data_IF_037246849306
#
_entry.id   IF_037246849306
#
_cell.length_a   1.000
_cell.length_b   1.000
_cell.length_c   1.000
_cell.angle_alpha   90.00
_cell.angle_beta   90.00
_cell.angle_gamma   90.00
#
_symmetry.space_group_name_H-M   'P 1'
#
loop_
_entity.id
_entity.type
_entity.pdbx_description
1 polymer ?
#
# COMPACT_ATOMS: atom_id res chain seq x y z
N UNK A 1 -29.96 2.09 -45.32
CA UNK A 1 -29.07 3.14 -44.64
C UNK A 1 -27.83 2.69 -43.93
N UNK A 2 -26.83 2.79 -44.72
CA UNK A 2 -25.76 1.86 -43.95
C UNK A 2 -24.75 2.78 -42.74
N UNK A 3 -24.74 2.42 -41.69
CA UNK A 3 -23.96 3.25 -40.78
C UNK A 3 -22.35 2.65 -40.51
N UNK A 4 -21.56 4.03 -41.66
CA UNK A 4 -20.42 4.23 -41.26
C UNK A 4 -19.95 4.42 -40.07
N UNK A 5 -19.26 2.59 -40.08
CA UNK A 5 -17.77 2.56 -39.06
C UNK A 5 -17.33 3.52 -39.03
N UNK A 6 -17.08 4.95 -38.34
CA UNK A 6 -16.10 5.81 -37.81
C UNK A 6 -14.80 5.00 -37.79
N UNK A 7 -13.58 4.62 -38.55
CA UNK A 7 -12.38 3.91 -38.25
C UNK A 7 -11.63 4.63 -37.75
N UNK A 8 -10.48 4.14 -36.84
CA UNK A 8 -10.03 4.72 -35.55
C UNK A 8 -8.73 5.54 -36.24
N UNK A 9 -9.17 7.01 -35.30
CA UNK A 9 -8.39 7.71 -35.76
C UNK A 9 -6.74 7.67 -35.72
N UNK A 10 -5.95 7.75 -36.81
CA UNK A 10 -4.55 7.21 -36.73
C UNK A 10 -3.75 8.24 -36.22
N UNK A 11 -4.42 9.59 -35.31
CA UNK A 11 -3.38 10.49 -34.61
C UNK A 11 -3.10 10.06 -33.38
N UNK A 12 -3.36 9.08 -32.62
CA UNK A 12 -2.17 8.22 -31.35
C UNK A 12 -0.68 8.56 -31.17
N UNK A 13 -0.28 9.81 -32.00
CA UNK A 13 1.10 9.77 -31.71
C UNK A 13 1.85 9.43 -30.78
N UNK A 14 3.03 8.62 -30.53
CA UNK A 14 3.39 8.39 -29.83
C UNK A 14 4.39 9.70 -28.95
N UNK A 15 3.89 10.17 -27.55
CA UNK A 15 5.28 10.88 -27.01
C UNK A 15 6.94 10.98 -27.52
N UNK A 16 7.38 11.79 -27.78
CA UNK A 16 9.00 11.57 -28.45
C UNK A 16 9.67 11.72 -27.63
N UNK A 17 10.53 10.60 -27.69
CA UNK A 17 11.53 9.98 -26.59
C UNK A 17 12.01 11.25 -25.77
N UNK A 18 12.42 12.59 -26.37
CA UNK A 18 12.93 13.46 -25.48
C UNK A 18 12.23 13.49 -24.02
N UNK A 19 10.90 13.74 -24.38
CA UNK A 19 9.91 13.93 -23.28
C UNK A 19 9.84 12.63 -21.81
N UNK A 20 10.14 11.30 -22.63
CA UNK A 20 9.66 10.17 -21.79
C UNK A 20 10.89 10.33 -20.19
N UNK A 21 11.62 10.79 -21.00
CA UNK A 21 12.94 10.48 -19.30
C UNK A 21 12.56 12.14 -18.25
N UNK A 22 12.20 12.87 -18.90
CA UNK A 22 11.20 13.71 -17.79
C UNK A 22 9.81 13.56 -17.18
N UNK A 23 9.02 12.95 -17.60
CA UNK A 23 7.87 12.00 -17.36
C UNK A 23 7.92 10.75 -16.26
N UNK A 24 8.64 10.36 -16.98
CA UNK A 24 9.42 9.03 -15.61
C UNK A 24 9.98 10.14 -14.56
N UNK A 25 10.98 10.64 -14.12
CA UNK A 25 11.20 11.52 -13.30
C UNK A 25 10.26 12.09 -12.77
N UNK A 26 9.30 13.02 -13.17
CA UNK A 26 8.09 13.39 -12.47
C UNK A 26 7.25 12.35 -12.03
N UNK A 27 7.01 11.11 -12.25
CA UNK A 27 6.17 10.00 -12.02
C UNK A 27 6.95 9.53 -10.41
N UNK A 28 8.75 9.33 -11.05
CA UNK A 28 8.63 8.59 -9.81
C UNK A 28 9.16 9.64 -8.44
N UNK A 29 9.52 10.80 -8.82
CA UNK A 29 9.09 11.72 -8.00
C UNK A 29 7.82 11.74 -6.79
N UNK A 30 6.92 11.65 -7.86
CA UNK A 30 5.64 11.75 -6.86
C UNK A 30 5.37 9.95 -6.04
N UNK A 31 5.90 9.19 -6.85
CA UNK A 31 6.10 8.12 -6.14
C UNK A 31 6.66 7.14 -4.94
N UNK A 32 7.58 8.46 -5.11
CA UNK A 32 8.49 8.57 -3.50
C UNK A 32 7.53 8.40 -2.48
N UNK A 33 6.21 9.10 -2.29
CA UNK A 33 5.14 8.92 -1.16
C UNK A 33 4.81 7.65 -1.04
N UNK A 34 4.79 6.79 -2.12
CA UNK A 34 5.00 5.14 -2.02
C UNK A 34 5.95 4.58 -1.51
N UNK A 35 6.83 5.02 -1.28
CA UNK A 35 8.08 4.73 -1.08
C UNK A 35 7.99 4.46 0.69
N UNK A 36 7.75 5.74 0.62
CA UNK A 36 7.50 6.03 1.99
C UNK A 36 6.92 5.68 2.82
N UNK A 37 5.22 5.35 2.13
CA UNK A 37 4.25 4.50 2.82
C UNK A 37 5.03 3.21 3.07
N UNK A 38 5.43 2.19 2.42
CA UNK A 38 5.92 1.14 2.32
C UNK A 38 7.29 1.43 3.48
N UNK A 39 7.98 2.31 3.56
CA UNK A 39 8.62 2.29 4.49
C UNK A 39 8.42 2.57 6.10
N UNK A 40 7.92 3.56 6.07
CA UNK A 40 7.21 4.04 7.82
C UNK A 40 6.55 2.71 7.90
N UNK A 41 5.25 2.08 7.56
CA UNK A 41 4.71 0.63 7.80
C UNK A 41 5.80 -0.22 8.22
N UNK A 42 6.55 -0.23 7.86
CA UNK A 42 7.90 -1.99 7.86
C UNK A 42 8.69 -1.63 8.69
N UNK A 43 8.95 -0.15 9.21
CA UNK A 43 10.22 -0.23 9.77
C UNK A 43 9.67 0.05 10.76
N UNK A 44 8.88 0.07 11.73
CA UNK A 44 8.19 -0.72 13.18
C UNK A 44 8.47 -1.89 13.27
N UNK A 45 8.66 -2.79 12.65
CA UNK A 45 9.21 -4.21 12.77
C UNK A 45 10.82 -4.62 13.60
N UNK A 46 11.42 -3.30 13.49
CA UNK A 46 12.37 -2.96 13.92
C UNK A 46 12.54 -2.65 15.21
N UNK A 47 11.59 -2.10 16.02
CA UNK A 47 11.49 -1.67 17.23
C UNK A 47 10.58 -2.25 17.73
N UNK A 48 9.53 -3.47 17.50
CA UNK A 48 8.38 -3.98 18.35
C UNK A 48 9.03 -4.26 19.79
N UNK A 49 9.87 -4.99 19.90
CA UNK A 49 10.58 -5.62 21.20
C UNK A 49 11.04 -4.76 21.89
N UNK A 50 11.92 -4.09 21.41
CA UNK A 50 12.92 -2.70 22.07
C UNK A 50 11.81 -1.43 22.70
N UNK A 51 10.56 -1.35 22.29
CA UNK A 51 9.44 -0.13 22.83
C UNK A 51 8.72 -1.44 23.65
N UNK A 52 8.38 -2.45 23.92
CA UNK A 52 8.02 -3.52 24.64
C UNK A 52 8.99 -3.37 26.04
N UNK A 53 10.19 -3.39 26.01
CA UNK A 53 10.99 -4.32 26.81
C UNK A 53 11.11 -2.37 27.53
N UNK A 54 11.22 -1.12 26.53
CA UNK A 54 11.44 -0.13 27.05
C UNK A 54 10.67 0.41 28.29
N UNK A 55 9.55 0.25 27.52
CA UNK A 55 7.96 1.06 28.31
C UNK A 55 7.34 -0.24 29.48
N UNK A 56 7.72 -1.18 29.69
CA UNK A 56 7.20 -2.48 30.43
C UNK A 56 6.30 -2.66 30.06
N UNK A 57 5.91 -2.62 28.66
CA UNK A 57 4.50 -2.93 28.01
C UNK A 57 3.81 -4.32 28.11
N UNK A 58 2.63 -4.56 28.49
CA UNK A 58 1.60 -6.10 27.62
C UNK A 58 1.56 -5.85 26.18
N UNK A 59 1.52 -7.05 25.38
CA UNK A 59 1.38 -7.71 23.89
C UNK A 59 0.02 -6.51 23.20
N UNK A 60 -0.99 -6.37 24.18
CA UNK A 60 -1.95 -5.84 23.81
C UNK A 60 -2.05 -4.44 23.83
N UNK A 61 -1.56 -3.47 24.54
CA UNK A 61 -0.89 -1.89 24.60
C UNK A 61 -0.18 -1.79 23.44
N UNK A 62 1.14 -2.64 22.98
CA UNK A 62 1.91 -2.42 22.50
C UNK A 62 1.62 -2.46 20.94
N UNK A 63 0.43 -3.70 20.57
CA UNK A 63 -0.27 -3.88 19.97
C UNK A 63 -1.02 -2.45 18.94
N UNK A 64 -1.66 -2.00 20.27
CA UNK A 64 -2.41 -0.70 20.06
C UNK A 64 -1.40 0.56 19.47
N UNK A 65 -0.60 0.71 19.88
CA UNK A 65 0.67 1.64 19.84
C UNK A 65 1.59 1.40 18.38
N UNK A 66 1.48 0.95 17.76
CA UNK A 66 1.77 0.00 16.57
C UNK A 66 0.34 0.01 15.53
N UNK A 67 -0.64 0.03 15.92
CA UNK A 67 -1.73 -0.37 15.06
C UNK A 67 -2.61 1.39 14.81
N UNK A 68 -2.09 1.86 16.28
CA UNK A 68 -2.83 3.45 15.75
C UNK A 68 -2.89 4.29 14.72
N UNK A 69 -0.94 3.85 13.92
CA UNK A 69 -0.99 4.60 12.58
C UNK A 69 -2.45 4.34 11.72
N UNK A 70 -2.75 3.66 11.65
CA UNK A 70 -3.95 2.86 10.85
C UNK A 70 -5.06 3.78 10.91
N UNK A 71 -5.31 4.26 11.92
CA UNK A 71 -6.57 5.26 12.36
C UNK A 71 -5.67 6.68 11.51
N UNK A 72 -4.62 7.07 11.82
CA UNK A 72 -4.13 8.51 11.23
C UNK A 72 -4.02 8.30 9.61
N UNK A 73 -3.20 7.24 9.04
CA UNK A 73 -3.88 6.88 7.42
C UNK A 73 -5.07 6.88 6.53
N UNK A 74 -6.77 6.22 7.87
CA UNK A 74 -7.77 6.36 7.22
C UNK A 74 -8.41 7.72 7.66
N UNK A 75 -7.41 8.14 8.03
CA UNK A 75 -8.17 9.91 8.11
C UNK A 75 -7.05 10.75 6.91
N UNK A 76 -5.98 10.19 6.88
CA UNK A 76 -5.36 11.53 5.74
C UNK A 76 -5.78 10.95 4.14
N UNK A 77 -6.15 9.56 4.48
CA UNK A 77 -6.43 9.32 2.93
C UNK A 77 -8.33 9.45 2.37
N UNK A 78 -9.01 9.97 3.88
CA UNK A 78 -10.47 10.20 3.64
C UNK A 78 -10.41 11.98 3.43
N UNK A 79 -9.14 12.06 3.89
CA UNK A 79 -9.22 14.00 3.40
C UNK A 79 -8.44 14.44 2.70
N UNK A 80 -7.59 13.57 2.03
CA UNK A 80 -6.50 14.28 1.04
C UNK A 80 -6.84 14.55 -0.42
N UNK A 81 -8.21 13.95 -1.00
CA UNK A 81 -8.42 14.53 -2.32
C UNK A 81 -9.03 15.77 -2.17
N UNK A 82 -9.75 15.86 -0.94
CA UNK A 82 -10.23 17.74 -0.39
C UNK A 82 -9.33 18.91 -0.40
N UNK A 83 -8.35 18.05 0.48
CA UNK A 83 -7.23 19.22 0.67
C UNK A 83 -6.55 19.32 -0.69
N UNK A 84 -6.20 18.37 -1.14
CA UNK A 84 -6.11 18.54 -3.00
C UNK A 84 -6.17 19.32 -3.98
N UNK A 85 -8.02 19.40 -3.97
CA UNK A 85 -8.67 20.29 -4.29
C UNK A 85 -8.91 21.85 -3.75
N UNK A 86 -8.22 22.18 -3.08
CA UNK A 86 -8.13 23.34 -2.44
C UNK A 86 -6.78 23.81 -2.94
N UNK A 87 -5.23 23.19 -2.53
CA UNK A 87 -4.32 23.70 -2.46
C UNK A 87 -3.53 23.10 -3.50
N UNK A 88 -3.74 22.31 -4.17
CA UNK A 88 -3.10 21.49 -5.46
C UNK A 88 -2.14 20.47 -4.80
N UNK A 89 -1.77 19.13 -5.92
CA UNK A 89 -1.11 18.02 -5.57
C UNK A 89 0.23 18.39 -4.42
N UNK A 90 0.78 19.07 -5.64
CA UNK A 90 2.35 19.36 -5.11
C UNK A 90 2.00 19.77 -3.77
N UNK A 91 1.45 21.06 -3.22
CA UNK A 91 1.21 21.25 -1.65
C UNK A 91 0.81 20.63 -1.01
N UNK A 92 0.35 19.63 -1.16
CA UNK A 92 -0.30 18.40 -0.54
C UNK A 92 1.34 17.26 -0.37
N UNK A 93 2.04 17.51 -1.18
CA UNK A 93 3.16 16.28 -1.17
C UNK A 93 4.18 16.73 -0.45
N UNK A 94 4.50 17.77 -0.23
CA UNK A 94 5.28 18.70 0.51
C UNK A 94 4.51 18.80 1.99
N UNK A 95 3.18 18.84 2.64
CA UNK A 95 2.94 18.84 3.94
C UNK A 95 2.97 17.60 4.12
N UNK A 96 2.60 16.41 3.42
CA UNK A 96 2.95 14.86 3.31
C UNK A 96 4.49 14.79 3.88
N UNK A 97 5.06 15.57 3.10
CA UNK A 97 6.75 15.18 3.11
C UNK A 97 7.49 15.78 4.62
N UNK A 98 7.08 17.00 5.12
CA UNK A 98 6.83 17.66 6.57
C UNK A 98 6.52 16.81 7.53
N UNK A 99 5.39 16.10 7.31
CA UNK A 99 4.30 15.45 8.53
C UNK A 99 5.39 13.38 8.37
N UNK A 100 5.56 13.75 7.30
CA UNK A 100 6.92 12.32 7.67
C UNK A 100 7.86 12.63 8.30
N UNK A 101 8.33 13.88 7.93
CA UNK A 101 9.93 13.81 8.88
C UNK A 101 9.49 14.29 10.22
N UNK A 102 8.61 15.11 10.47
CA UNK A 102 8.50 15.02 11.90
C UNK A 102 8.30 13.95 12.81
N UNK A 103 7.25 13.16 11.95
CA UNK A 103 6.44 11.98 13.07
C UNK A 103 8.20 11.12 12.48
N UNK A 104 8.92 10.82 11.78
CA UNK A 104 9.75 10.01 12.26
C UNK A 104 11.08 10.32 13.21
N UNK A 105 11.15 11.82 13.35
CA UNK A 105 11.73 12.88 14.63
C UNK A 105 11.50 12.48 16.08
N UNK A 106 10.00 12.85 16.04
CA UNK A 106 9.25 12.44 17.02
C UNK A 106 8.98 10.86 17.25
N UNK A 107 8.97 9.85 16.51
CA UNK A 107 8.84 8.47 17.09
C UNK A 107 10.30 7.87 17.10
N UNK A 108 11.70 8.30 16.99
CA UNK A 108 13.01 7.76 17.29
C UNK A 108 13.10 9.03 18.58
N UNK A 109 12.80 9.68 19.37
CA UNK A 109 12.93 10.57 20.24
C UNK A 109 11.43 10.64 21.48
N UNK A 110 10.77 9.46 21.30
CA UNK A 110 9.36 9.38 22.28
C UNK A 110 10.24 9.43 23.64
N UNK A 111 9.28 10.63 24.20
CA UNK A 111 9.51 9.99 26.06
C UNK A 111 8.69 9.80 26.57
N UNK A 112 6.96 9.42 26.09
CA UNK A 112 6.84 8.18 26.87
C UNK A 112 5.84 7.27 25.54
N UNK A 113 4.89 6.67 25.94
CA UNK A 113 4.11 5.47 25.07
C UNK A 113 3.45 6.16 23.96
N UNK A 114 2.73 7.11 24.88
CA UNK A 114 1.67 8.17 24.53
C UNK A 114 2.13 9.05 23.14
N UNK A 115 3.25 9.56 23.76
CA UNK A 115 3.60 10.55 22.79
C UNK A 115 4.02 10.25 21.46
N UNK A 116 4.78 8.45 21.58
CA UNK A 116 5.11 7.76 20.30
C UNK A 116 3.88 7.16 19.65
N UNK A 117 2.34 7.10 20.34
CA UNK A 117 1.36 6.72 19.34
C UNK A 117 0.85 7.92 18.75
N UNK A 118 0.81 9.31 19.19
CA UNK A 118 0.66 10.50 18.56
C UNK A 118 1.89 10.54 17.03
N UNK A 119 3.14 10.37 17.49
CA UNK A 119 3.59 10.48 16.34
C UNK A 119 3.10 9.80 15.32
N UNK A 120 3.84 8.04 15.79
CA UNK A 120 2.40 7.12 14.63
C UNK A 120 1.27 7.44 14.08
N UNK A 121 0.47 8.42 14.87
CA UNK A 121 -0.85 8.49 13.92
C UNK A 121 -0.79 10.00 12.93
N UNK A 122 0.59 10.72 13.67
CA UNK A 122 0.79 12.05 12.37
C UNK A 122 1.37 11.12 11.35
N UNK A 123 2.46 9.73 11.48
CA UNK A 123 3.09 9.23 10.25
C UNK A 123 1.81 8.35 9.04
N UNK A 124 0.93 8.14 10.05
CA UNK A 124 0.17 7.56 9.38
C UNK A 124 -0.54 8.58 8.46
N UNK A 125 -1.23 9.52 9.08
CA UNK A 125 -2.26 10.47 8.54
C UNK A 125 -1.20 11.13 7.08
N UNK A 126 -0.04 11.03 7.16
CA UNK A 126 1.14 11.17 5.69
C UNK A 126 1.08 10.11 5.03
N UNK A 127 1.01 8.89 5.38
CA UNK A 127 0.94 8.02 4.91
C UNK A 127 -0.92 7.73 3.71
N UNK A 128 -1.35 7.94 4.78
CA UNK A 128 -3.05 8.37 4.31
C UNK A 128 -3.05 9.49 2.93
N UNK A 129 -2.43 10.85 2.88
CA UNK A 129 -2.36 11.63 2.37
C UNK A 129 -1.82 11.06 1.22
N UNK A 130 -0.33 10.31 1.18
CA UNK A 130 0.78 9.73 -0.12
C UNK A 130 -0.04 8.89 -0.94
N UNK A 131 -0.72 7.99 -0.57
CA UNK A 131 -1.73 6.65 -0.86
C UNK A 131 -2.72 7.47 -1.84
N UNK A 132 -3.24 8.57 -1.94
CA UNK A 132 -4.03 9.16 -2.34
C UNK A 132 -3.41 9.62 -3.72
N UNK A 133 -2.78 11.06 -3.13
CA UNK A 133 -2.36 11.97 -3.72
C UNK A 133 -1.52 11.65 -4.49
N UNK A 134 -0.60 10.57 -4.79
CA UNK A 134 0.75 9.90 -5.43
C UNK A 134 -0.02 9.07 -6.42
N UNK A 135 -0.57 8.28 -6.86
CA UNK A 135 -1.55 7.61 -7.99
C UNK A 135 -2.24 8.42 -8.23
N UNK A 136 -3.26 9.65 -8.32
CA UNK A 136 -3.92 10.30 -8.72
C UNK A 136 -2.78 11.82 -9.58
N UNK A 137 -1.93 12.06 -8.88
CA UNK A 137 -0.88 12.98 -9.29
C UNK A 137 0.15 11.99 -10.76
N UNK A 138 0.09 10.93 -10.40
CA UNK A 138 1.09 10.36 -11.92
C UNK A 138 -0.29 10.19 -12.70
N UNK A 139 -1.42 10.22 -12.51
CA UNK A 139 -2.69 9.81 -13.54
C UNK A 139 -2.74 10.84 -14.13
N UNK A 140 -2.31 11.67 -13.37
CA UNK A 140 -3.11 13.62 -13.86
C UNK A 140 -1.76 13.88 -14.96
N UNK A 141 -0.96 14.00 -14.64
CA UNK A 141 0.69 14.31 -15.73
C UNK A 141 1.25 13.44 -16.56
N UNK A 142 0.58 11.97 -16.37
CA UNK A 142 0.77 11.01 -17.52
C UNK A 142 0.86 10.81 -18.62
N UNK A 143 0.89 11.15 -20.05
CA UNK A 143 0.65 10.93 -21.22
C UNK A 143 -0.37 9.54 -21.04
N UNK A 144 -1.14 9.28 -21.97
CA UNK A 144 -2.77 8.37 -22.35
C UNK A 144 -2.02 6.63 -22.51
N UNK A 145 -0.29 6.95 -23.06
CA UNK A 145 -0.17 6.10 -23.84
C UNK A 145 0.53 5.31 -22.73
N UNK A 146 0.86 6.39 -21.53
CA UNK A 146 2.05 5.40 -20.48
C UNK A 146 1.10 5.68 -19.23
N UNK A 147 0.03 5.86 -18.98
CA UNK A 147 -0.82 6.14 -17.62
C UNK A 147 -0.98 4.50 -17.19
N UNK A 148 -1.13 4.01 -17.74
CA UNK A 148 -0.81 2.56 -16.79
C UNK A 148 0.48 2.03 -15.78
N UNK A 149 1.23 1.84 -16.99
CA UNK A 149 2.97 2.05 -16.55
C UNK A 149 3.46 2.42 -15.81
N UNK A 150 3.32 4.09 -15.68
CA UNK A 150 3.63 4.88 -14.63
C UNK A 150 2.84 4.75 -13.41
N UNK A 151 1.32 4.61 -13.79
CA UNK A 151 0.49 4.40 -12.73
C UNK A 151 1.42 2.62 -11.46
N UNK A 152 1.89 2.19 -12.42
CA UNK A 152 2.73 1.20 -11.60
C UNK A 152 4.13 1.55 -10.64
N UNK A 153 4.23 2.81 -11.02
CA UNK A 153 5.63 3.10 -10.20
C UNK A 153 5.23 3.25 -8.58
N UNK A 154 4.00 3.78 -8.39
CA UNK A 154 3.31 3.71 -7.04
C UNK A 154 3.51 2.40 -6.28
N UNK A 155 2.99 1.49 -6.56
CA UNK A 155 3.07 -0.19 -6.18
C UNK A 155 4.45 -0.49 -6.26
N UNK A 156 5.26 -0.46 -6.84
CA UNK A 156 6.81 -0.57 -6.98
C UNK A 156 7.58 -0.02 -5.51
N UNK A 157 6.92 1.77 -5.95
CA UNK A 157 7.36 2.23 -5.07
C UNK A 157 7.35 1.62 -3.69
N UNK A 158 6.18 1.16 -2.93
CA UNK A 158 5.38 0.36 -1.52
C UNK A 158 6.58 -0.39 -1.80
N UNK A 159 6.54 -1.50 -2.53
CA UNK A 159 7.42 -2.97 -2.09
C UNK A 159 8.47 -2.92 -2.22
N UNK A 160 9.31 -1.60 -2.79
CA UNK A 160 10.87 -1.28 -2.46
C UNK A 160 10.79 -0.44 -0.83
N UNK A 161 9.79 0.68 -0.75
CA UNK A 161 10.41 1.18 0.48
C UNK A 161 10.23 -0.34 2.00
N UNK A 162 9.38 -0.86 1.39
CA UNK A 162 9.08 -1.83 3.14
C UNK A 162 10.46 -2.59 2.67
N UNK A 163 10.81 -3.28 1.74
CA UNK A 163 12.35 -4.13 1.45
C UNK A 163 13.51 -3.15 2.11
N UNK A 164 13.38 -2.05 1.45
CA UNK A 164 14.78 -0.99 2.16
C UNK A 164 14.81 -0.65 4.13
N UNK A 165 13.38 -0.58 3.95
CA UNK A 165 12.90 -0.62 5.43
C UNK A 165 13.68 -2.01 6.02
N UNK A 166 13.55 -2.85 6.07
CA UNK A 166 13.93 -4.20 6.41
C UNK A 166 15.68 -4.28 6.59
N UNK A 167 15.47 -3.60 5.00
CA UNK A 167 17.20 -4.10 5.22
C UNK A 167 18.23 -3.25 5.94
N UNK A 168 17.60 -1.92 5.82
CA UNK A 168 18.34 -0.91 6.99
C UNK A 168 18.04 -1.37 8.78
N UNK A 169 16.66 -1.75 9.10
CA UNK A 169 16.55 -2.34 10.36
C UNK A 169 17.44 -3.45 10.24
N UNK A 170 17.95 -4.54 9.63
CA UNK A 170 19.02 -5.62 9.60
C UNK A 170 20.17 -4.70 9.57
N UNK A 171 20.93 -4.23 8.95
CA UNK A 171 22.14 -3.21 9.17
C UNK A 171 22.77 -2.78 10.15
N UNK A 172 21.50 -2.06 10.63
CA UNK A 172 21.83 -1.04 11.91
C UNK A 172 21.68 -2.04 13.21
N UNK A 173 20.72 -3.21 13.48
CA UNK A 173 20.85 -4.27 14.03
C UNK A 173 22.26 -5.25 14.24
N UNK A 174 23.00 -5.09 13.25
CA UNK A 174 24.04 -5.98 12.76
C UNK A 174 24.98 -4.89 13.82
N UNK A 175 25.04 -4.04 13.18
CA UNK A 175 25.93 -2.43 13.84
C UNK A 175 26.04 -2.16 15.12
N UNK A 176 24.86 -2.65 15.93
CA UNK A 176 24.87 -2.68 17.40
C UNK A 176 24.88 -4.02 17.72
N UNK A 177 25.42 -4.99 17.10
CA UNK A 177 25.69 -5.82 17.95
C UNK A 177 24.88 -6.58 18.37
N UNK A 178 23.62 -7.12 17.88
CA UNK A 178 22.30 -7.90 17.30
C UNK A 178 21.67 -7.43 18.62
N UNK A 179 21.67 -6.26 18.87
CA UNK A 179 20.88 -6.02 20.44
C UNK A 179 20.21 -4.28 19.45
N UNK A 180 19.04 -4.28 19.99
CA UNK A 180 17.95 -3.70 19.20
C UNK A 180 17.75 -2.24 20.23
N UNK A 181 18.59 -2.37 21.46
CA UNK A 181 18.57 -1.27 22.41
C UNK A 181 20.16 -0.87 22.40
N UNK A 182 20.90 -1.44 22.16
CA UNK A 182 22.62 -1.31 21.38
C UNK A 182 22.63 -0.12 21.31
N UNK A 183 23.86 0.59 21.72
CA UNK A 183 24.25 2.03 21.75
C UNK A 183 24.32 1.70 19.92
N UNK A 184 23.72 3.50 19.80
CA UNK A 184 24.03 3.36 18.05
C UNK A 184 24.10 5.11 17.97
N UNK A 185 25.38 5.65 17.67
CA UNK A 185 25.55 7.05 17.65
C UNK A 185 24.63 7.95 18.80
N UNK A 186 24.98 7.35 19.90
CA UNK A 186 24.33 7.96 21.24
C UNK A 186 22.63 7.71 21.35
N UNK A 187 22.00 6.91 20.62
CA UNK A 187 20.94 6.48 20.66
C UNK A 187 20.68 5.01 20.57
N UNK A 188 19.69 4.38 21.44
CA UNK A 188 19.76 3.00 21.11
C UNK A 188 18.77 2.55 19.87
N UNK A 189 19.55 1.40 18.69
CA UNK A 189 19.20 0.68 17.85
C UNK A 189 18.30 1.33 16.99
N UNK A 190 17.25 0.36 17.97
CA UNK A 190 15.52 1.11 17.48
C UNK A 190 15.23 2.43 17.48
N UNK A 191 15.62 2.99 17.84
CA UNK A 191 15.70 4.85 17.46
C UNK A 191 15.91 4.81 16.69
N UNK A 192 17.15 5.22 16.11
CA UNK A 192 18.35 4.93 15.07
C UNK A 192 17.41 4.81 13.84
N UNK A 193 16.70 3.43 13.62
CA UNK A 193 15.90 2.71 12.81
C UNK A 193 14.51 3.62 12.33
N UNK A 194 14.27 4.14 13.33
CA UNK A 194 13.16 4.84 13.23
C UNK A 194 13.12 6.46 12.40
N UNK A 195 14.00 6.72 12.70
CA UNK A 195 14.96 8.08 12.67
C UNK A 195 15.56 8.25 11.44
N UNK A 196 15.93 7.03 10.85
CA UNK A 196 16.52 7.42 9.24
C UNK A 196 15.60 7.11 7.96
N UNK A 197 14.48 7.13 8.52
CA UNK A 197 13.10 7.41 7.76
C UNK A 197 12.91 9.22 7.35
N UNK A 198 14.01 10.11 8.13
CA UNK A 198 14.05 11.85 8.01
C UNK A 198 14.69 11.71 6.24
N UNK A 199 15.34 10.70 6.16
CA UNK A 199 16.02 10.87 4.79
C UNK A 199 15.56 11.12 3.77
N UNK A 200 15.07 9.34 3.67
CA UNK A 200 13.31 9.85 2.28
C UNK A 200 12.47 10.67 2.46
N UNK A 201 11.90 11.31 3.66
CA UNK A 201 11.11 11.97 3.83
C UNK A 201 11.64 13.80 3.35
N UNK A 202 12.54 14.02 3.81
CA UNK A 202 13.42 14.86 3.07
C UNK A 202 13.54 15.12 1.89
N UNK A 203 14.07 13.92 1.42
CA UNK A 203 14.07 13.83 -0.09
C UNK A 203 12.66 13.58 -1.17
N UNK A 204 11.46 13.20 -0.49
CA UNK A 204 10.27 13.24 -0.87
C UNK A 204 9.68 14.87 -1.12
N UNK A 205 10.14 16.02 -0.06
CA UNK A 205 10.21 17.25 -0.26
C UNK A 205 10.89 17.90 -1.07
N UNK A 206 11.69 17.34 -1.00
CA UNK A 206 12.87 18.33 -1.99
C UNK A 206 12.37 17.77 -3.42
N UNK A 207 12.00 16.36 -4.08
CA UNK A 207 11.73 16.51 -4.95
C UNK A 207 10.43 16.82 -5.58
N UNK A 208 9.42 17.49 -4.59
CA UNK A 208 8.53 18.11 -4.36
C UNK A 208 8.71 19.44 -5.16
N UNK A 209 9.10 19.94 -5.01
CA UNK A 209 10.19 21.38 -5.48
C UNK A 209 10.17 21.07 -6.72
N UNK A 210 10.80 20.09 -7.54
CA UNK A 210 11.17 19.86 -9.00
C UNK A 210 10.28 18.93 -10.12
N UNK A 211 9.07 18.65 -9.47
CA UNK A 211 8.05 18.92 -10.14
C UNK A 211 7.01 19.53 -10.35
N UNK A 212 6.07 19.62 -11.93
CA UNK A 212 5.38 20.63 -11.93
C UNK A 212 3.62 20.57 -11.08
N UNK A 213 3.32 21.20 -10.97
CA UNK A 213 1.29 20.96 -10.58
C UNK A 213 0.71 20.10 -11.59
N UNK A 214 -0.13 19.31 -11.07
CA UNK A 214 -1.44 19.26 -12.48
C UNK A 214 -2.02 20.13 -13.53
N UNK A 215 -2.18 19.57 -14.17
CA UNK A 215 -2.41 20.23 -15.11
C UNK A 215 -4.31 20.38 -15.46
N UNK A 216 -5.13 18.91 -14.55
CA UNK A 216 -6.39 19.42 -14.11
C UNK A 216 -6.53 20.45 -12.98
N UNK A 217 -5.57 20.35 -11.81
CA UNK A 217 -5.88 21.13 -10.87
C UNK A 217 -5.41 22.60 -11.56
N UNK A 218 -4.41 23.18 -12.25
CA UNK A 218 -4.42 24.28 -12.78
C UNK A 218 -5.40 24.28 -13.46
N UNK A 219 -6.13 24.05 -14.59
CA UNK A 219 -7.50 24.19 -15.05
C UNK A 219 -8.39 24.45 -14.17
N UNK A 220 -8.80 23.69 -13.06
CA UNK A 220 -9.91 23.81 -12.17
C UNK A 220 -9.97 25.57 -11.44
N UNK A 221 -8.35 25.84 -11.22
CA UNK A 221 -8.41 26.90 -10.51
C UNK A 221 -8.12 28.65 -11.36
N UNK A 222 -8.41 27.93 -13.04
CA UNK A 222 -8.81 29.22 -14.01
C UNK A 222 -7.21 29.30 -14.70
N UNK A 223 -5.62 28.47 -14.59
CA UNK A 223 -4.49 28.73 -14.95
C UNK A 223 -4.11 27.92 -15.68
N UNK A 224 -5.33 28.03 -16.62
CA UNK A 224 -4.84 27.07 -18.24
C UNK A 224 -3.76 27.86 -18.82
N UNK A 225 -3.33 28.86 -19.01
CA UNK A 225 -2.15 28.67 -19.66
C UNK A 225 -0.59 28.27 -19.24
N UNK A 226 -0.56 28.19 -17.38
CA UNK A 226 0.09 27.43 -17.23
C UNK A 226 0.06 25.59 -16.99
N UNK A 227 -0.88 25.51 -17.46
CA UNK A 227 -1.52 24.27 -17.75
C UNK A 227 -1.28 23.42 -19.08
N UNK A 228 -1.40 24.24 -20.51
CA UNK A 228 -0.87 24.38 -21.42
C UNK A 228 0.80 24.14 -21.65
N UNK A 229 1.58 24.76 -20.87
CA UNK A 229 2.84 24.20 -20.58
C UNK A 229 2.95 23.43 -20.15
N UNK A 230 2.49 23.02 -18.53
CA UNK A 230 2.94 21.79 -18.27
C UNK A 230 3.01 20.36 -19.16
N UNK A 231 1.56 20.55 -19.64
CA UNK A 231 1.25 19.51 -21.07
C UNK A 231 2.04 19.55 -22.24
N UNK A 232 2.34 20.74 -22.60
CA UNK A 232 3.59 20.70 -23.63
C UNK A 232 5.44 20.09 -22.90
N UNK A 233 5.33 20.51 -22.00
CA UNK A 233 6.53 19.87 -21.37
C UNK A 233 6.69 18.40 -21.45
N UNK A 234 5.42 18.08 -21.32
CA UNK A 234 4.31 15.91 -20.79
C UNK A 234 4.69 15.52 -22.16
N UNK A 235 3.68 16.08 -22.76
CA UNK A 235 3.00 15.52 -23.97
C UNK A 235 3.39 15.46 -25.26
N UNK A 236 4.63 16.53 -25.36
CA UNK A 236 5.39 17.63 -26.30
C UNK A 236 4.48 18.61 -27.22
N UNK A 237 5.10 19.07 -28.49
CA UNK A 237 5.15 20.47 -29.20
C UNK A 237 3.58 20.08 -30.09
N UNK A 238 3.79 19.09 -30.18
CA UNK A 238 2.44 18.09 -31.33
C UNK A 238 1.15 18.28 -30.99
N UNK A 239 0.67 18.41 -29.78
CA UNK A 239 -0.39 18.19 -29.69
C UNK A 239 -1.37 19.73 -29.50
N UNK A 240 -2.93 18.83 -29.60
CA UNK A 240 -3.83 20.54 -29.70
C UNK A 240 -4.26 20.68 -28.25
N UNK A 241 -3.22 21.82 -27.90
CA UNK A 241 -3.24 21.99 -26.31
C UNK A 241 -4.71 22.44 -25.97
N UNK A 242 -5.62 23.36 -27.16
CA UNK A 242 -7.14 23.63 -26.66
C UNK A 242 -8.13 22.11 -26.72
N UNK A 243 -7.81 21.68 -27.50
CA UNK A 243 -9.03 20.00 -27.46
C UNK A 243 -8.22 19.58 -26.39
N UNK A 244 -6.87 19.35 -25.60
CA UNK A 244 -6.52 18.70 -24.97
C UNK A 244 -7.36 19.49 -22.98
N UNK A 245 -7.27 20.60 -22.93
CA UNK A 245 -7.75 21.22 -21.84
C UNK A 245 -9.52 21.31 -22.46
N UNK A 246 -10.04 21.25 -23.31
CA UNK A 246 -11.05 20.72 -23.42
C UNK A 246 -11.91 19.07 -22.75
N UNK A 247 -10.62 18.66 -23.33
CA UNK A 247 -11.23 17.22 -22.88
C UNK A 247 -11.39 16.97 -21.40
N UNK A 248 -10.01 17.83 -20.74
CA UNK A 248 -9.84 17.68 -18.95
C UNK A 248 -11.23 18.55 -18.73
N UNK A 249 -11.57 19.69 -18.75
CA UNK A 249 -12.67 20.27 -18.22
C UNK A 249 -14.04 19.57 -18.95
N UNK A 250 -14.29 18.90 -20.06
CA UNK A 250 -15.60 17.73 -20.13
C UNK A 250 -15.54 16.87 -19.18
N UNK A 251 -14.21 16.04 -18.84
CA UNK A 251 -13.85 14.83 -17.68
C UNK A 251 -14.22 15.80 -16.51
N UNK A 252 -13.77 16.62 -16.09
CA UNK A 252 -14.00 17.39 -14.85
C UNK A 252 -15.75 17.47 -14.53
N UNK A 253 -16.52 18.33 -15.85
CA UNK A 253 -17.88 18.17 -15.48
C UNK A 253 -18.58 17.18 -15.98
N UNK A 254 -18.46 15.68 -16.35
CA UNK A 254 -19.11 14.83 -16.42
C UNK A 254 -18.81 13.98 -15.19
N UNK A 255 -17.82 14.39 -14.52
CA UNK A 255 -17.69 13.61 -12.79
C UNK A 255 -18.73 14.23 -11.95
N UNK A 256 -19.70 13.10 -12.49
CA UNK A 256 -21.03 13.31 -11.16
C UNK A 256 -20.63 13.51 -9.69
N UNK A 257 -20.64 14.06 -9.07
CA UNK A 257 -20.40 14.33 -7.62
C UNK A 257 -20.95 12.87 -7.08
N UNK A 258 -20.54 11.55 -7.12
CA UNK A 258 -20.97 10.49 -6.39
C UNK A 258 -21.13 11.11 -4.59
N UNK A 259 -22.31 10.33 -4.28
CA UNK A 259 -22.55 10.55 -2.62
C UNK A 259 -22.79 9.36 -2.22
N UNK A 260 -22.47 9.32 -1.01
CA UNK A 260 -22.72 8.48 -0.22
C UNK A 260 -24.37 7.93 -0.36
N UNK A 261 -25.18 8.57 -0.21
CA UNK A 261 -26.78 8.12 -0.51
C UNK A 261 -26.56 7.28 -1.80
N UNK A 262 -25.97 7.42 -2.86
CA UNK A 262 -26.18 6.44 -4.34
C UNK A 262 -25.30 5.56 -3.74
N UNK A 263 -24.45 5.18 -2.67
CA UNK A 263 -24.52 3.64 -2.23
C UNK A 263 -25.09 2.95 -1.60
N UNK A 264 -26.84 3.34 -1.23
CA UNK A 264 -27.49 3.06 -0.14
C UNK A 264 -28.39 2.88 -1.53
N UNK A 265 -29.36 1.27 -0.77
CA UNK A 265 -30.77 0.28 -1.86
C UNK A 265 -30.21 -0.63 -1.87
N UNK A 266 -29.89 -1.48 -0.76
CA UNK A 266 -29.76 -2.78 -0.99
C UNK A 266 -30.57 -3.61 0.01
N UNK A 267 -31.01 -4.80 0.72
CA UNK A 267 -31.68 -5.45 1.57
C UNK A 267 -30.28 -5.18 3.21
N UNK A 268 -29.17 -4.89 2.90
CA UNK A 268 -28.32 -4.84 3.98
C UNK A 268 -28.02 -3.36 3.84
N UNK A 269 -28.26 -2.15 3.64
CA UNK A 269 -27.90 -0.87 3.97
C UNK A 269 -27.41 -0.33 2.80
N UNK A 270 -26.14 -1.07 2.21
CA UNK A 270 -25.28 -1.12 1.05
C UNK A 270 -25.96 -1.84 -0.34
N UNK A 271 -25.80 -1.29 -1.17
CA UNK A 271 -26.00 -1.95 -2.60
C UNK A 271 -24.79 -3.34 -2.85
N UNK A 272 -25.29 -4.52 -3.47
CA UNK A 272 -24.32 -5.68 -3.55
C UNK A 272 -22.74 -5.40 -3.23
N UNK A 273 -23.19 -4.72 -4.85
CA UNK A 273 -21.38 -4.38 -5.59
C UNK A 273 -20.60 -3.92 -4.60
N UNK A 274 -21.03 -3.01 -3.69
CA UNK A 274 -20.32 -2.23 -2.13
C UNK A 274 -19.76 -3.47 -1.35
N UNK A 275 -20.94 -4.26 -1.06
CA UNK A 275 -20.17 -5.21 -0.43
C UNK A 275 -19.17 -6.43 -0.46
N UNK A 276 -19.12 -6.32 -2.05
CA UNK A 276 -18.08 -7.58 -2.75
C UNK A 276 -16.97 -6.37 -2.85
N UNK A 277 -16.75 -5.38 -2.83
CA UNK A 277 -15.84 -4.10 -2.56
C UNK A 277 -14.77 -4.43 -1.03
N UNK A 278 -16.17 -4.34 0.23
CA UNK A 278 -15.88 -4.19 1.11
C UNK A 278 -15.35 -5.59 1.36
N UNK A 279 -15.99 -6.57 0.69
CA UNK A 279 -15.46 -7.77 1.03
C UNK A 279 -13.86 -8.43 0.50
N UNK A 280 -14.06 -8.00 -0.50
CA UNK A 280 -12.25 -8.10 -1.07
C UNK A 280 -11.34 -7.63 -0.24
N UNK A 281 -11.69 -5.86 0.28
CA UNK A 281 -10.77 -5.21 1.22
C UNK A 281 -10.41 -6.00 2.60
N UNK A 282 -11.29 -6.96 2.96
CA UNK A 282 -11.58 -7.35 4.14
C UNK A 282 -10.77 -8.88 4.01
N UNK A 283 -11.12 -9.15 2.89
CA UNK A 283 -10.04 -10.48 2.80
C UNK A 283 -8.72 -10.54 2.36
N UNK A 284 -8.16 -9.67 2.01
CA UNK A 284 -6.86 -8.71 1.78
C UNK A 284 -6.28 -8.77 2.19
N UNK A 285 -6.80 -7.98 3.69
CA UNK A 285 -6.68 -8.00 4.88
C UNK A 285 -6.42 -9.17 6.11
N UNK A 286 -7.61 -9.92 5.97
CA UNK A 286 -7.37 -10.87 7.41
C UNK A 286 -6.79 -12.27 6.88
N UNK A 287 -5.89 -11.91 5.83
CA UNK A 287 -5.06 -13.76 5.52
C UNK A 287 -3.54 -13.12 6.47
N UNK A 288 -3.72 -11.60 6.79
CA UNK A 288 -2.60 -11.53 8.00
C UNK A 288 -1.15 -11.40 7.08
N UNK A 289 -1.89 -10.90 6.23
CA UNK A 289 -0.14 -9.98 4.99
C UNK A 289 0.68 -9.14 6.13
N UNK A 290 -0.07 -8.35 6.89
CA UNK A 290 0.59 -6.82 7.31
C UNK A 290 1.46 -7.89 8.89
N UNK A 291 1.10 -8.61 9.01
CA UNK A 291 1.48 -9.25 10.27
C UNK A 291 3.05 -9.80 9.95
N UNK A 292 3.23 -10.48 8.55
CA UNK A 292 4.74 -10.73 8.29
C UNK A 292 5.49 -9.95 7.66
N UNK A 293 5.12 -8.07 7.73
CA UNK A 293 5.99 -7.17 7.88
C UNK A 293 6.06 -6.33 8.47
N UNK A 294 4.62 -6.53 10.06
CA UNK A 294 4.91 -5.45 11.09
C UNK A 294 5.33 -6.39 12.11
N UNK A 295 5.39 -7.46 11.92
CA UNK A 295 5.99 -8.57 13.72
C UNK A 295 7.20 -9.64 13.26
N UNK A 296 7.53 -9.56 11.86
CA UNK A 296 8.11 -10.31 11.45
C UNK A 296 8.99 -10.92 12.41
N UNK A 297 9.93 -10.15 13.15
CA UNK A 297 11.40 -10.17 13.29
C UNK A 297 10.65 -10.89 14.73
N UNK A 298 10.04 -10.34 15.34
CA UNK A 298 9.04 -10.72 16.79
C UNK A 298 8.55 -12.14 16.81
N UNK A 299 7.73 -12.43 15.95
CA UNK A 299 7.26 -13.67 15.61
C UNK A 299 8.78 -15.03 15.50
N UNK A 300 9.73 -14.32 14.56
CA UNK A 300 10.62 -15.59 14.24
C UNK A 300 11.62 -15.43 15.87
N UNK A 301 11.51 -14.58 16.45
CA UNK A 301 12.09 -14.85 17.66
C UNK A 301 11.33 -15.32 19.10
N UNK A 302 10.06 -15.55 18.85
CA UNK A 302 9.11 -15.87 19.32
C UNK A 302 9.48 -18.00 19.09
N UNK A 303 9.59 -17.93 18.96
CA UNK A 303 10.02 -19.66 17.86
C UNK A 303 11.69 -19.83 18.02
N UNK A 304 12.47 -18.95 18.58
CA UNK A 304 13.96 -18.79 18.92
C UNK A 304 14.66 -18.77 17.90
N UNK A 305 14.20 -18.14 16.72
CA UNK A 305 15.35 -17.15 15.84
C UNK A 305 16.13 -15.99 16.49
N UNK A 306 17.05 -16.44 16.26
CA UNK A 306 18.27 -15.20 17.07
C UNK A 306 17.50 -13.72 16.15
N UNK A 307 18.11 -12.91 17.07
CA UNK A 307 17.62 -11.64 16.67
C UNK A 307 18.00 -11.51 15.14
N UNK A 308 19.25 -11.53 14.72
CA UNK A 308 19.93 -10.75 13.71
C UNK A 308 19.38 -11.70 12.35
N UNK A 309 19.32 -12.73 12.87
CA UNK A 309 18.45 -13.79 11.52
C UNK A 309 17.12 -13.96 11.33
N UNK A 310 16.24 -13.27 12.52
CA UNK A 310 15.05 -12.51 12.18
C UNK A 310 14.81 -11.65 11.44
N UNK A 311 15.76 -10.58 11.30
CA UNK A 311 15.73 -9.30 10.71
C UNK A 311 16.00 -9.63 9.32
N UNK A 312 16.93 -10.53 9.22
CA UNK A 312 17.42 -11.02 7.93
C UNK A 312 16.04 -11.93 7.27
N UNK A 313 15.52 -12.95 7.74
CA UNK A 313 14.34 -13.19 7.63
C UNK A 313 13.33 -12.50 6.98
N UNK A 314 12.93 -11.46 7.50
CA UNK A 314 12.05 -10.16 6.98
C UNK A 314 12.70 -9.34 5.99
N UNK A 315 13.92 -9.16 5.98
CA UNK A 315 14.25 -8.86 4.42
C UNK A 315 14.09 -9.69 3.65
N UNK A 316 14.24 -10.76 3.25
CA UNK A 316 14.54 -11.78 2.57
C UNK A 316 12.60 -11.86 2.51
N UNK A 317 11.88 -12.28 3.08
CA UNK A 317 10.13 -12.23 3.13
C UNK A 317 9.90 -10.86 1.88
N UNK A 318 10.52 -9.76 2.33
CA UNK A 318 10.57 -8.12 0.79
C UNK A 318 10.52 -8.67 0.39
N UNK A 319 11.59 -9.15 -0.21
CA UNK A 319 12.59 -9.23 -1.65
C UNK A 319 11.59 -10.74 -2.34
N UNK A 320 10.84 -11.24 -1.94
CA UNK A 320 10.24 -11.96 -2.14
C UNK A 320 8.75 -11.73 -2.59
N UNK A 321 8.52 -10.42 -1.79
CA UNK A 321 7.38 -9.38 -1.96
C UNK A 321 7.35 -8.61 -3.65
N UNK A 322 8.52 -8.08 -3.74
CA UNK A 322 9.33 -7.76 -4.76
C UNK A 322 8.95 -8.73 -5.85
N UNK A 323 9.26 -9.62 -6.32
CA UNK A 323 9.74 -10.82 -6.63
C UNK A 323 7.95 -10.74 -7.23
N UNK A 324 7.19 -11.30 -6.50
CA UNK A 324 5.90 -11.25 -6.48
C UNK A 324 4.79 -10.06 -7.23
N UNK A 325 5.07 -9.30 -6.68
CA UNK A 325 4.57 -7.90 -7.18
C UNK A 325 4.82 -7.87 -8.93
N UNK A 326 6.33 -7.62 -8.77
CA UNK A 326 6.68 -7.67 -10.52
C UNK A 326 5.84 -8.71 -11.28
N UNK A 327 6.04 -9.90 -11.16
CA UNK A 327 4.88 -11.05 -10.98
C UNK A 327 3.63 -10.56 -11.79
N UNK A 328 2.93 -9.87 -10.52
CA UNK A 328 1.80 -9.92 -10.62
C UNK A 328 1.20 -8.54 -11.92
N UNK A 329 2.47 -7.72 -11.55
CA UNK A 329 2.30 -6.62 -12.68
C UNK A 329 2.31 -7.19 -14.43
N UNK A 330 3.33 -7.80 -14.77
CA UNK A 330 3.15 -8.76 -15.99
C UNK A 330 2.08 -9.39 -16.36
N UNK A 331 1.36 -10.39 -15.74
CA UNK A 331 0.50 -11.37 -15.48
C UNK A 331 -0.95 -10.84 -15.40
N UNK A 332 -1.01 -9.99 -14.55
CA UNK A 332 -2.36 -9.44 -13.94
C UNK A 332 -3.23 -9.04 -15.49
N UNK A 333 -2.77 -8.56 -16.50
CA UNK A 333 -3.66 -8.36 -17.86
C UNK A 333 -3.48 -9.75 -18.86
N UNK A 334 -2.45 -10.14 -18.48
CA UNK A 334 -2.97 -11.72 -19.43
C UNK A 334 -3.39 -12.43 -18.82
N UNK A 335 -3.36 -12.54 -17.67
CA UNK A 335 -4.33 -14.16 -17.16
C UNK A 335 -5.83 -13.58 -16.73
N UNK A 336 -5.96 -12.45 -16.22
CA UNK A 336 -6.94 -11.94 -16.04
C UNK A 336 -7.07 -12.01 -14.18
N UNK A 337 -8.15 -10.65 -13.71
CA UNK A 337 -8.14 -10.16 -12.43
C UNK A 337 -8.81 -11.71 -10.94
N UNK A 338 -9.61 -12.44 -11.41
CA UNK A 338 -10.45 -13.82 -11.40
C UNK A 338 -9.48 -14.70 -10.76
N UNK A 339 -9.10 -15.45 -12.11
CA UNK A 339 -7.72 -16.25 -12.27
C UNK A 339 -6.11 -16.31 -11.42
N UNK A 340 -6.32 -15.15 -11.43
CA UNK A 340 -5.14 -14.66 -10.59
C UNK A 340 -5.20 -14.29 -9.03
N UNK A 341 -6.35 -13.98 -8.05
CA UNK A 341 -6.88 -14.33 -7.12
C UNK A 341 -7.06 -15.67 -6.68
N UNK A 342 -7.71 -16.40 -7.80
CA UNK A 342 -7.78 -17.63 -7.26
C UNK A 342 -6.41 -18.43 -6.69
N UNK A 343 -5.86 -18.37 -8.22
CA UNK A 343 -4.26 -19.09 -7.61
C UNK A 343 -3.88 -18.18 -6.19
N UNK A 344 -3.09 -17.09 -6.08
CA UNK A 344 -3.39 -16.41 -5.08
C UNK A 344 -4.12 -17.01 -3.92
N UNK A 345 -5.12 -16.90 -3.84
CA UNK A 345 -5.81 -17.89 -2.73
C UNK A 345 -5.28 -19.58 -2.36
N UNK A 346 -5.12 -20.10 -3.06
CA UNK A 346 -4.89 -21.53 -3.31
C UNK A 346 -3.40 -21.59 -2.12
N UNK A 347 -2.33 -20.97 -3.08
CA UNK A 347 -1.06 -20.29 -2.68
C UNK A 347 -0.69 -20.10 -1.21
N UNK A 348 -1.84 -19.16 -1.02
CA UNK A 348 -1.99 -18.76 0.57
C UNK A 348 -2.49 -19.49 1.49
N UNK A 349 -3.36 -20.23 1.01
CA UNK A 349 -3.84 -21.34 2.01
C UNK A 349 -3.02 -22.54 2.54
N UNK A 350 -1.92 -22.83 1.29
CA UNK A 350 -0.93 -23.71 1.39
C UNK A 350 -0.13 -23.22 1.85
N UNK A 351 0.43 -21.79 1.85
CA UNK A 351 1.49 -21.25 2.94
C UNK A 351 1.33 -21.56 4.28
N UNK A 352 -0.04 -20.80 4.42
CA UNK A 352 -0.70 -20.40 6.11
C UNK A 352 -0.55 -22.12 6.61
N UNK A 353 -1.15 -22.79 6.21
CA UNK A 353 -2.01 -23.54 6.63
C UNK A 353 -0.38 -24.62 7.01
N UNK A 354 0.82 -24.56 6.09
CA UNK A 354 2.09 -25.08 6.47
C UNK A 354 3.02 -24.54 7.57
N UNK A 355 2.75 -23.11 7.89
CA UNK A 355 2.65 -22.23 8.91
C UNK A 355 2.21 -22.73 10.56
N UNK A 356 0.96 -22.65 10.37
CA UNK A 356 -0.06 -22.87 11.33
C UNK A 356 0.22 -24.92 11.76
N UNK A 357 0.76 -25.77 10.80
CA UNK A 357 1.12 -26.63 11.33
C UNK A 357 2.29 -26.75 11.85
N UNK A 358 3.67 -25.87 11.27
CA UNK A 358 5.04 -25.86 11.91
C UNK A 358 5.16 -25.08 13.17
N UNK A 359 3.89 -24.26 13.72
CA UNK A 359 3.94 -23.42 14.86
C UNK A 359 3.44 -24.25 15.78
N UNK A 360 2.79 -25.22 15.54
CA UNK A 360 1.67 -26.39 15.99
C UNK A 360 2.95 -27.80 17.17
N UNK A 361 3.87 -27.74 17.03
CA UNK A 361 4.91 -28.10 17.38
C UNK A 361 5.77 -27.29 18.47
N UNK A 362 5.73 -28.05 20.29
CA UNK A 362 6.51 -27.37 21.02
C UNK A 362 7.98 -27.17 20.70
N UNK A 363 8.69 -26.00 21.27
CA UNK A 363 9.70 -25.65 21.37
C UNK A 363 11.11 -26.72 22.19
N UNK A 364 11.45 -27.01 21.82
CA UNK A 364 12.85 -27.95 21.86
C UNK A 364 13.74 -26.42 22.37
N UNK A 365 14.28 -26.74 23.70
CA UNK A 365 15.29 -25.83 24.34
C UNK A 365 15.06 -23.98 24.12
N UNK A 366 13.57 -23.95 23.51
CA UNK A 366 13.15 -22.53 23.27
C UNK A 366 12.99 -22.05 21.75
N UNK A 367 13.26 -23.52 21.11
CA UNK A 367 13.86 -23.27 19.49
C UNK A 367 12.30 -24.16 18.81
N UNK A 368 11.82 -23.63 17.62
CA UNK A 368 11.19 -24.43 17.21
C UNK A 368 12.64 -26.11 16.34
N UNK A 369 11.58 -27.33 16.34
CA UNK A 369 12.56 -28.13 16.00
C UNK A 369 13.35 -27.58 14.35
N UNK A 370 14.26 -27.99 13.34
CA UNK A 370 14.79 -27.69 12.40
C UNK A 370 14.21 -28.13 11.20
N UNK A 371 13.56 -28.89 11.29
CA UNK A 371 12.62 -29.38 9.97
C UNK A 371 11.83 -28.33 10.41
N UNK A 372 10.61 -28.47 11.54
CA UNK A 372 9.62 -27.33 11.12
C UNK A 372 9.89 -25.66 11.27
N UNK A 373 10.98 -25.14 11.59
CA UNK A 373 11.76 -24.49 11.48
C UNK A 373 11.99 -23.61 10.07
N UNK A 374 12.49 -24.69 9.19
CA UNK A 374 12.66 -24.47 7.91
C UNK A 374 11.14 -24.25 7.00
N UNK A 375 9.94 -25.53 7.49
CA UNK A 375 8.64 -25.42 6.65
C UNK A 375 8.22 -24.14 7.28
N UNK A 376 8.37 -23.71 8.62
CA UNK A 376 7.93 -22.41 8.81
C UNK A 376 8.25 -20.94 8.02
N UNK A 377 9.16 -21.12 7.90
CA UNK A 377 9.88 -20.26 6.62
C UNK A 377 10.02 -19.94 5.42
N UNK A 378 10.04 -21.41 4.69
CA UNK A 378 9.57 -21.65 3.36
C UNK A 378 8.12 -21.06 3.32
N UNK A 379 7.01 -21.78 4.11
CA UNK A 379 6.04 -21.31 4.11
C UNK A 379 5.40 -19.63 3.80
N UNK A 380 6.43 -19.19 5.01
CA UNK A 380 5.90 -17.68 5.15
C UNK A 380 6.52 -17.11 3.95
N UNK A 381 7.40 -17.62 3.31
CA UNK A 381 7.93 -17.20 2.01
C UNK A 381 6.86 -17.13 0.50
N UNK A 382 6.15 -18.68 0.73
CA UNK A 382 5.79 -19.39 -0.24
C UNK A 382 4.28 -18.00 0.01
N UNK A 383 3.70 -18.23 0.90
CA UNK A 383 2.36 -17.04 1.75
C UNK A 383 2.38 -15.63 1.04
N UNK A 384 3.70 -15.35 1.42
CA UNK A 384 3.85 -13.70 0.78
C UNK A 384 4.22 -13.90 -0.71
N UNK A 385 4.57 -14.45 -1.43
CA UNK A 385 4.95 -14.47 -2.94
C UNK A 385 3.22 -14.90 -3.55
N UNK A 386 2.85 -15.88 -2.73
CA UNK A 386 1.16 -16.11 -3.53
C UNK A 386 0.19 -14.55 -3.10
N UNK A 387 0.54 -14.06 -2.27
CA UNK A 387 -0.03 -12.59 -1.95
C UNK A 387 0.04 -11.95 -3.07
N UNK A 388 1.38 -11.01 -3.38
CA UNK A 388 1.76 -10.37 -3.85
C UNK A 388 1.51 -10.75 -5.18
N UNK A 389 1.94 -11.78 -5.83
CA UNK A 389 1.52 -11.90 -7.32
C UNK A 389 0.41 -12.18 -7.63
N UNK A 390 -0.77 -12.07 -6.72
CA UNK A 390 -1.99 -11.92 -6.47
C UNK A 390 -3.08 -10.65 -6.08
N UNK A 391 -3.61 -11.02 -4.58
CA UNK A 391 -4.08 -10.05 -3.84
C UNK A 391 -3.78 -8.71 -3.98
N UNK A 392 -2.03 -8.72 -3.19
CA UNK A 392 -1.87 -7.22 -3.24
C UNK A 392 -1.86 -6.32 -4.53
N UNK A 393 -1.91 -6.68 -5.24
CA UNK A 393 -2.44 -5.87 -6.74
C UNK A 393 -3.30 -5.97 -7.43
N UNK A 394 -4.44 -7.13 -7.23
CA UNK A 394 -5.92 -7.06 -8.02
C UNK A 394 -6.83 -6.50 -7.31
N UNK A 395 -6.90 -6.98 -6.24
CA UNK A 395 -7.66 -5.79 -5.31
C UNK A 395 -8.14 -4.33 -5.66
N UNK A 396 -6.99 -4.17 -5.33
CA UNK A 396 -6.83 -2.47 -6.40
C UNK A 396 -7.40 -2.12 -7.36
N UNK A 397 -7.09 -2.82 -8.64
CA UNK A 397 -7.57 -3.44 -10.02
C UNK A 397 -9.09 -3.50 -9.81
N UNK A 398 -9.45 -4.28 -8.89
CA UNK A 398 -10.95 -4.64 -9.28
C UNK A 398 -11.69 -3.63 -8.37
N UNK A 399 -11.21 -3.38 -7.53
CA UNK A 399 -12.02 -1.98 -7.17
C UNK A 399 -11.94 -0.82 -7.53
N UNK A 400 -10.90 -0.88 -8.59
CA UNK A 400 -11.05 0.47 -9.79
C UNK A 400 -12.09 0.45 -10.85
N UNK A 401 -12.12 -0.93 -11.48
CA UNK A 401 -12.88 -1.36 -12.45
C UNK A 401 -14.61 -2.11 -12.06
N UNK A 402 -14.68 -2.29 -11.21
CA UNK A 402 -15.62 -3.41 -10.89
C UNK A 402 -17.11 -1.79 -10.66
N UNK A 403 -16.94 -1.16 -10.17
CA UNK A 403 -17.80 -0.08 -9.86
C UNK A 403 -18.13 0.74 -10.97
N UNK A 404 -19.91 1.19 -11.13
CA UNK A 404 -20.36 1.78 -12.43
C UNK A 404 -19.72 3.35 -11.74
N UNK A 405 -19.06 4.21 -12.86
CA UNK A 405 -18.67 5.51 -12.64
C UNK A 405 -19.68 6.53 -11.97
N UNK A 406 -21.03 6.33 -11.75
CA UNK A 406 -21.62 7.16 -11.27
C UNK A 406 -21.83 6.82 -9.29
N UNK A 407 -21.12 5.81 -8.53
CA UNK A 407 -21.06 5.62 -7.42
C UNK A 407 -19.16 5.39 -7.00
N UNK A 408 -18.63 5.24 -8.21
CA UNK A 408 -17.01 4.64 -8.01
C UNK A 408 -16.56 5.30 -6.89
N UNK A 409 -16.27 6.20 -7.18
CA UNK A 409 -15.28 7.19 -6.38
C UNK A 409 -16.30 7.18 -4.68
N UNK A 410 -17.35 7.17 -4.39
CA UNK A 410 -18.25 6.95 -2.96
C UNK A 410 -17.58 5.24 -2.63
N UNK A 411 -17.94 4.85 -3.60
CA UNK A 411 -17.99 3.25 -3.17
C UNK A 411 -16.44 2.96 -2.82
N UNK A 412 -15.36 3.27 -4.03
CA UNK A 412 -13.97 3.05 -3.45
C UNK A 412 -13.18 3.58 -2.16
N UNK A 413 -14.15 5.18 -1.38
CA UNK A 413 -13.83 5.34 -0.23
C UNK A 413 -14.36 4.70 0.53
N UNK A 414 -15.52 3.55 0.45
CA UNK A 414 -15.85 2.80 1.68
C UNK A 414 -15.42 1.62 1.51
N UNK A 415 -14.64 0.58 0.39
CA UNK A 415 -13.74 -0.14 0.04
C UNK A 415 -12.60 0.17 0.87
N UNK A 416 -11.94 1.36 0.40
CA UNK A 416 -10.49 1.61 1.16
C UNK A 416 -10.36 1.94 2.69
N UNK A 417 -11.77 2.20 3.31
CA UNK A 417 -12.61 2.38 4.66
C UNK A 417 -12.26 1.21 5.12
N UNK A 418 -13.00 0.59 4.56
CA UNK A 418 -13.10 -0.81 5.31
C UNK A 418 -11.78 -1.76 5.33
N UNK A 419 -11.36 -1.30 4.01
CA UNK A 419 -9.49 -2.17 4.02
C UNK A 419 -8.73 -1.26 5.34
N UNK A 420 -8.66 -0.17 5.90
CA UNK A 420 -7.67 0.35 6.74
C UNK A 420 -8.34 -0.04 8.23
N UNK A 421 -9.71 -0.50 8.61
CA UNK A 421 -9.95 -1.16 9.58
C UNK A 421 -10.11 -2.57 9.55
N UNK A 422 -9.84 -3.07 8.49
CA UNK A 422 -9.84 -4.60 8.67
C UNK A 422 -8.23 -5.18 9.13
N UNK A 423 -6.99 -3.94 7.99
CA UNK A 423 -6.00 -3.82 8.47
C UNK A 423 -5.49 -3.79 10.39
N UNK A 424 -6.47 -2.13 10.72
CA UNK A 424 -5.86 -1.91 12.04
C UNK A 424 -6.73 -3.32 13.27
N UNK A 425 -7.41 -3.79 12.91
CA UNK A 425 -7.99 -5.08 13.52
C UNK A 425 -7.27 -6.16 13.38
N UNK A 426 -6.29 -6.80 12.57
CA UNK A 426 -5.38 -7.66 12.71
C UNK A 426 -4.27 -7.38 12.89
N UNK A 427 -3.74 -6.05 12.57
CA UNK A 427 -2.63 -5.56 13.84
C UNK A 427 -2.70 -5.80 15.57
N UNK A 428 -3.66 -4.75 15.87
CA UNK A 428 -4.00 -4.75 17.00
C UNK A 428 -4.16 -6.32 17.08
N UNK A 429 -4.98 -7.29 16.54
CA UNK A 429 -5.03 -8.21 17.65
C UNK A 429 -3.90 -9.36 17.41
N UNK A 430 -3.12 -8.98 16.53
CA UNK A 430 -2.19 -10.42 16.27
C UNK A 430 -1.51 -10.79 17.46
N UNK A 431 -0.38 -9.97 18.20
CA UNK A 431 0.49 -9.96 19.59
C UNK A 431 -0.65 -10.88 20.60
N UNK A 432 -1.94 -10.81 20.97
CA UNK A 432 -2.62 -11.11 21.77
C UNK A 432 -3.00 -12.59 21.12
N UNK A 433 -3.40 -12.89 19.88
CA UNK A 433 -3.80 -13.49 19.31
C UNK A 433 -2.32 -15.21 19.24
N UNK A 434 -1.11 -14.51 19.00
CA UNK A 434 0.58 -15.00 19.28
C UNK A 434 0.56 -15.50 20.37
N UNK A 435 0.28 -14.70 21.48
CA UNK A 435 0.43 -15.08 22.67
C UNK A 435 -0.62 -15.92 23.66
N UNK A 436 -1.79 -16.04 22.68
CA UNK A 436 -3.07 -17.41 23.19
C UNK A 436 -2.59 -18.55 22.58
N UNK A 437 -2.49 -18.22 21.24
CA UNK A 437 -1.78 -19.47 20.13
C UNK A 437 -1.08 -18.86 19.27
N UNK A 438 0.37 -19.25 18.43
CA UNK A 438 0.45 -18.91 17.61
C UNK A 438 -0.03 -19.86 16.47
N UNK A 439 -0.02 -21.38 16.41
CA UNK A 439 -0.71 -22.19 15.62
C UNK A 439 -2.11 -21.40 15.14
N UNK A 440 -3.02 -21.43 16.13
CA UNK A 440 -4.28 -21.08 16.16
C UNK A 440 -4.53 -19.79 15.86
N UNK A 441 -3.44 -19.26 15.36
CA UNK A 441 -3.73 -18.08 14.52
C UNK A 441 -3.73 -17.70 13.67
N UNK A 442 -2.41 -18.68 13.17
CA UNK A 442 -2.15 -19.24 11.20
C UNK A 442 -3.39 -19.61 11.12
N UNK A 443 -3.87 -20.78 11.82
CA UNK A 443 -5.17 -21.45 11.63
C UNK A 443 -6.40 -20.19 10.95
N UNK A 444 -6.63 -19.31 11.92
CA UNK A 444 -7.74 -18.39 12.05
C UNK A 444 -7.52 -17.38 10.08
N UNK A 445 -6.14 -17.67 9.91
CA UNK A 445 -5.76 -16.74 8.65
C UNK A 445 -5.67 -17.71 7.62
N UNK A 446 -5.62 -18.75 7.77
CA UNK A 446 -5.74 -19.84 6.82
C UNK A 446 -7.33 -20.25 6.17
N UNK A 447 -8.34 -20.28 7.41
CA UNK A 447 -9.56 -20.30 6.87
C UNK A 447 -9.94 -18.49 6.00
N UNK A 448 -9.76 -17.91 7.01
CA UNK A 448 -10.06 -16.36 5.73
C UNK A 448 -9.56 -16.91 4.16
N UNK A 449 -7.93 -16.71 4.02
CA UNK A 449 -7.47 -17.39 2.74
C UNK A 449 -8.47 -18.63 1.69
N UNK A 450 -8.88 -19.83 2.86
CA UNK A 450 -10.00 -21.03 2.52
C UNK A 450 -10.95 -19.81 1.65
N UNK A 451 -11.96 -19.31 2.69
CA UNK A 451 -13.20 -18.62 2.48
C UNK A 451 -13.29 -17.16 1.34
N UNK A 452 -12.11 -16.92 1.02
CA UNK A 452 -11.82 -16.27 -0.02
C UNK A 452 -12.11 -16.96 -1.78
N UNK A 453 -11.95 -17.93 -1.71
CA UNK A 453 -11.78 -18.88 -2.64
C UNK A 453 -13.68 -19.01 -2.92
N UNK A 454 -14.27 -19.32 -1.85
CA UNK A 454 -15.79 -19.37 -2.53
C UNK A 454 -16.36 -17.74 -2.34
N UNK A 455 -16.05 -17.30 -1.81
CA UNK A 455 -16.70 -15.82 -1.82
C UNK A 455 -15.83 -15.34 -3.44
N UNK A 456 -14.66 -15.61 -4.39
CA UNK A 456 -14.14 -14.71 -5.41
C UNK A 456 -14.98 -15.54 -6.37
N UNK A 457 -15.30 -16.87 -6.32
CA UNK A 457 -15.92 -17.87 -7.30
C UNK A 457 -17.47 -17.13 -7.47
N UNK A 458 -17.83 -17.06 -6.34
CA UNK A 458 -19.40 -16.71 -6.32
C UNK A 458 -19.75 -15.18 -6.89
N UNK A 459 -19.06 -14.69 -6.26
CA UNK A 459 -19.74 -12.68 -6.19
C UNK A 459 -18.71 -12.11 -6.99
N UNK A 460 -17.39 -12.51 -7.30
CA UNK A 460 -16.47 -11.45 -8.30
C UNK A 460 -16.84 -12.20 -9.77
N UNK A 461 -16.95 -10.88 -10.35
CA UNK A 461 -16.79 -11.16 -11.89
C UNK A 461 -15.69 -10.72 -12.39
N UNK A 462 -15.05 -11.31 -13.66
CA UNK A 462 -14.00 -10.70 -14.54
C UNK A 462 -13.72 -9.59 -14.83
N UNK A 463 -13.42 -8.78 -14.51
CA UNK A 463 -12.93 -7.41 -15.20
C UNK A 463 -12.38 -7.45 -16.73
N UNK A 464 -11.19 -8.32 -16.81
CA UNK A 464 -10.53 -8.20 -17.80
C UNK A 464 -11.10 -7.60 -19.47
N UNK A 465 -11.18 -7.01 -20.29
CA UNK A 465 -11.70 -6.53 -21.20
C UNK A 465 -12.77 -6.41 -21.12
N UNK A 466 -13.47 -5.67 -20.35
CA UNK A 466 -14.85 -4.99 -20.24
C UNK A 466 -14.77 -3.25 -20.07
N UNK A 467 -15.96 -2.79 -20.85
CA UNK A 467 -15.94 -1.70 -20.58
C UNK A 467 -15.83 -1.08 -19.28
N UNK A 468 -15.98 -0.21 -18.65
CA UNK A 468 -16.67 0.62 -17.19
C UNK A 468 -18.18 0.16 -17.53
N UNK A 469 -18.25 0.63 -18.64
CA UNK A 469 -20.29 0.75 -19.17
C UNK A 469 -20.82 -0.79 -18.77
N UNK A 470 -20.07 -1.54 -19.25
CA UNK A 470 -20.72 -2.86 -19.57
C UNK A 470 -20.44 -3.73 -17.53
N UNK A 471 -19.78 -2.85 -16.84
CA UNK A 471 -19.99 -3.63 -15.61
C UNK A 471 -21.02 -3.30 -14.54
N UNK A 472 -22.30 -2.60 -15.13
CA UNK A 472 -23.98 -2.25 -14.26
C UNK A 472 -25.21 -3.46 -14.36
#
# INVERSE_FOLDING_TARGET
MASTAQAPNPGARTAHPDHLGHVIFIAAAAAMGGFLFGYDSSVINGAVEAIRDRYDVGSAVLAQVIAVALIGCAIGAATAGRIADRIGRIRCMQIAAVLFTISAIGSALPFALWDLAMWRIIGGFAIGMASVIGPAYIAEVSPPAYRGRLGSFQQAAIVIGIAVSQLVNWGLLNAAGGDQRGELMGLEAWQVMLGVMVVPAVLYGLLSFAIPESPRFLISVGKRERAKQILEEVEGKNVDFDARVAEIEHAMHREEKSSFKDLLGGSFFFKPIVWIGIGLSVFQQFVGINVAFYYSSTLWQSVGVDPTDSFFYSFTTSIINIVGTVIAMIFVDRVGRKPLALIGSVGMVIGLALEAWAFSFDLVDGKLPATQGWVALIAAHVFVLFFALSWGVVVWVFLGEMFPNRIRAAALGVAASAQWIANWAITASFPSLADWNLSGTYVIYTIFAALSIPFVLKYVKETKGKALEEMG
#
